data_IF_188556178288
#
_entry.id   IF_188556178288
#
_cell.length_a   1.000
_cell.length_b   1.000
_cell.length_c   1.000
_cell.angle_alpha   90.00
_cell.angle_beta   90.00
_cell.angle_gamma   90.00
#
_symmetry.space_group_name_H-M   'P 1'
#
loop_
_entity.id
_entity.type
_entity.pdbx_description
1 polymer ?
#
# COMPACT_ATOMS: atom_id res chain seq x y z
N UNK A 1 -11.64 29.01 -12.25
CA UNK A 1 -11.58 28.23 -13.33
C UNK A 1 -12.22 26.66 -12.93
N UNK A 2 -13.20 26.35 -13.73
CA UNK A 2 -13.43 24.68 -13.72
C UNK A 2 -12.33 23.78 -15.01
N UNK A 3 -11.68 23.22 -14.48
CA UNK A 3 -10.87 22.34 -15.58
C UNK A 3 -11.72 21.71 -15.93
N UNK A 4 -12.17 21.79 -17.14
CA UNK A 4 -13.16 20.64 -18.28
C UNK A 4 -12.10 19.16 -18.14
N UNK A 5 -12.84 18.04 -17.28
CA UNK A 5 -12.57 16.63 -17.06
C UNK A 5 -11.59 16.49 -18.67
N UNK A 6 -10.42 16.08 -19.11
CA UNK A 6 -9.89 15.64 -20.16
C UNK A 6 -10.70 13.87 -19.74
N UNK A 7 -11.66 13.95 -21.25
CA UNK A 7 -12.41 12.46 -20.75
C UNK A 7 -11.34 11.48 -21.29
N UNK A 8 -11.09 10.91 -20.56
CA UNK A 8 -10.52 9.30 -20.58
C UNK A 8 -10.80 8.85 -21.30
N UNK A 9 -10.36 8.40 -22.53
CA UNK A 9 -10.31 7.47 -23.96
C UNK A 9 -9.37 6.14 -23.34
N UNK A 10 -10.08 4.58 -22.80
CA UNK A 10 -9.49 3.75 -22.42
C UNK A 10 -9.08 3.33 -23.93
N UNK A 11 -7.69 2.34 -24.09
CA UNK A 11 -7.62 1.64 -24.80
C UNK A 11 -8.29 0.60 -24.54
N UNK A 12 -7.98 -0.69 -25.42
CA UNK A 12 -8.40 -1.95 -25.46
C UNK A 12 -7.83 -2.56 -24.42
N UNK A 13 -6.83 -2.52 -24.03
CA UNK A 13 -5.76 -3.23 -23.20
C UNK A 13 -6.60 -2.20 -21.88
N UNK A 14 -6.64 -1.09 -21.40
CA UNK A 14 -7.36 -0.64 -20.37
C UNK A 14 -8.95 -0.89 -20.19
N UNK A 15 -9.30 -1.27 -21.80
CA UNK A 15 -11.11 -1.42 -21.15
C UNK A 15 -11.10 -2.85 -20.67
N UNK A 16 -10.75 -3.93 -20.74
CA UNK A 16 -9.99 -5.28 -20.87
C UNK A 16 -9.96 -5.37 -19.15
N UNK A 17 -8.87 -4.20 -18.50
CA UNK A 17 -8.68 -4.36 -17.17
C UNK A 17 -9.90 -3.82 -16.35
N UNK A 18 -10.48 -2.14 -16.64
CA UNK A 18 -11.83 -2.06 -16.28
C UNK A 18 -13.15 -2.71 -15.70
N UNK A 19 -13.40 -3.23 -16.86
CA UNK A 19 -14.30 -4.09 -17.27
C UNK A 19 -14.50 -5.84 -16.82
N UNK A 20 -13.05 -6.22 -16.50
CA UNK A 20 -12.63 -7.38 -15.92
C UNK A 20 -13.66 -8.02 -15.29
N UNK A 21 -14.06 -9.19 -14.75
CA UNK A 21 -15.10 -9.69 -13.76
C UNK A 21 -14.49 -9.48 -12.74
N UNK A 22 -15.10 -9.52 -11.35
CA UNK A 22 -14.20 -9.72 -9.89
C UNK A 22 -13.41 -10.67 -9.84
N UNK A 23 -12.43 -10.50 -9.42
CA UNK A 23 -11.30 -11.62 -9.33
C UNK A 23 -9.88 -11.14 -8.71
N UNK A 24 -8.97 -11.82 -9.17
CA UNK A 24 -7.27 -11.88 -9.46
C UNK A 24 -7.59 -10.81 -10.56
N UNK A 25 -6.74 -9.99 -10.70
CA UNK A 25 -6.62 -9.36 -11.75
C UNK A 25 -5.24 -8.39 -11.50
N UNK A 26 -4.16 -8.54 -13.07
CA UNK A 26 -2.56 -8.36 -12.49
C UNK A 26 -2.57 -7.32 -13.66
N UNK A 27 -2.52 -6.22 -13.58
CA UNK A 27 -2.13 -4.96 -14.51
C UNK A 27 -0.57 -4.75 -14.45
N UNK A 28 0.08 -5.10 -15.53
CA UNK A 28 1.51 -5.21 -15.87
C UNK A 28 1.43 -3.79 -17.41
N UNK A 29 2.19 -2.61 -16.88
CA UNK A 29 2.16 -1.56 -17.50
C UNK A 29 3.49 -0.35 -17.06
N UNK A 30 3.82 0.05 -18.28
CA UNK A 30 4.93 0.59 -18.12
C UNK A 30 4.86 1.95 -17.31
N UNK A 31 5.58 2.80 -16.67
CA UNK A 31 5.47 4.34 -16.25
C UNK A 31 4.72 5.15 -17.45
N UNK A 32 4.12 6.29 -17.17
CA UNK A 32 3.06 6.94 -17.70
C UNK A 32 2.26 6.46 -18.81
N UNK A 33 1.91 5.14 -18.62
CA UNK A 33 0.54 4.32 -19.66
C UNK A 33 -0.43 4.77 -19.13
N UNK A 34 -0.54 4.91 -18.05
CA UNK A 34 -1.84 5.48 -17.45
C UNK A 34 -2.04 3.90 -16.06
N UNK A 35 -1.53 3.30 -15.85
CA UNK A 35 -2.04 2.17 -14.59
C UNK A 35 -3.05 2.72 -13.83
N UNK A 36 -2.70 4.05 -12.98
CA UNK A 36 -3.36 4.38 -11.64
C UNK A 36 -4.80 5.44 -12.01
N UNK A 37 -5.06 5.41 -13.47
CA UNK A 37 -5.71 5.77 -14.13
C UNK A 37 -6.93 4.81 -14.44
N UNK A 38 -6.36 3.54 -15.28
CA UNK A 38 -7.07 2.07 -15.18
C UNK A 38 -7.43 1.60 -13.94
N UNK A 39 -6.40 2.11 -13.07
CA UNK A 39 -7.02 1.76 -11.68
C UNK A 39 -8.87 1.81 -11.20
N UNK A 40 -8.39 3.41 -11.25
CA UNK A 40 -9.92 4.63 -10.70
C UNK A 40 -10.44 4.46 -11.23
N UNK A 41 -10.60 3.75 -12.79
CA UNK A 41 -12.01 3.88 -13.70
C UNK A 41 -12.33 2.37 -13.04
N UNK A 42 -11.58 1.26 -13.41
CA UNK A 42 -12.25 0.60 -12.42
C UNK A 42 -12.60 0.07 -11.40
N UNK A 43 -11.96 0.96 -10.25
CA UNK A 43 -12.95 0.83 -9.05
C UNK A 43 -14.45 1.55 -8.96
N UNK A 44 -14.26 2.74 -9.92
CA UNK A 44 -15.43 3.23 -10.74
C UNK A 44 -16.45 2.41 -11.21
N UNK A 45 -16.19 1.67 -11.95
CA UNK A 45 -17.02 0.86 -12.19
C UNK A 45 -17.55 -0.44 -11.42
N UNK A 46 -16.91 -1.07 -10.98
CA UNK A 46 -17.21 -1.65 -9.55
C UNK A 46 -18.32 -1.10 -8.76
N UNK A 47 -18.11 0.22 -8.19
CA UNK A 47 -19.03 0.99 -7.91
C UNK A 47 -20.58 0.81 -8.12
N UNK A 48 -20.15 1.99 -9.46
CA UNK A 48 -21.37 2.05 -10.37
C UNK A 48 -22.17 1.08 -10.87
N UNK A 49 -21.71 0.05 -11.47
CA UNK A 49 -22.09 -1.32 -11.20
C UNK A 49 -22.57 -2.61 -10.18
N UNK A 50 -22.70 -1.71 -9.06
CA UNK A 50 -23.23 -2.04 -7.66
C UNK A 50 -22.62 -3.21 -7.03
N UNK A 51 -21.12 -4.06 -7.87
CA UNK A 51 -20.65 -4.87 -7.80
C UNK A 51 -19.70 -5.22 -6.40
N UNK A 52 -19.75 -3.98 -6.19
CA UNK A 52 -18.95 -3.81 -4.71
C UNK A 52 -18.94 -2.80 -4.22
N UNK A 53 -19.45 -2.78 -2.34
CA UNK A 53 -19.74 -1.14 -1.80
C UNK A 53 -18.28 -0.79 -1.71
N UNK A 54 -18.25 0.57 -1.89
CA UNK A 54 -17.07 1.25 -1.07
C UNK A 54 -16.90 0.90 -0.06
N UNK A 55 -17.56 1.26 0.87
CA UNK A 55 -16.78 0.28 2.37
C UNK A 55 -16.25 -1.06 2.49
N UNK A 56 -16.26 -1.84 1.06
CA UNK A 56 -15.67 -3.22 1.30
C UNK A 56 -14.32 -2.86 0.13
N UNK A 57 -13.98 -1.79 -0.23
CA UNK A 57 -12.74 -1.28 -0.69
C UNK A 57 -11.90 -0.96 -0.17
N UNK A 58 -10.63 -1.43 -0.39
CA UNK A 58 -9.12 -0.98 0.08
C UNK A 58 -8.31 -0.98 -0.75
N UNK A 59 -7.63 0.60 -1.09
CA UNK A 59 -6.32 0.93 -1.85
C UNK A 59 -5.39 1.19 -1.49
N UNK A 60 -4.20 0.28 -1.21
CA UNK A 60 -3.44 0.24 -1.23
C UNK A 60 -1.52 0.86 -1.78
N UNK A 61 -1.18 1.79 -1.41
CA UNK A 61 -0.18 3.01 -1.97
C UNK A 61 1.21 2.68 -1.17
N UNK A 62 2.12 3.21 -1.31
CA UNK A 62 3.36 3.14 -1.29
C UNK A 62 3.94 4.00 -0.69
N UNK A 63 3.14 4.95 -1.00
CA UNK A 63 3.75 6.68 -0.29
C UNK A 63 2.63 7.76 -0.23
N UNK A 64 2.84 8.42 0.89
CA UNK A 64 1.26 9.04 1.08
C UNK A 64 1.21 10.09 0.02
N UNK A 65 2.02 10.40 -0.93
CA UNK A 65 1.66 11.30 -1.69
C UNK A 65 0.84 10.54 -2.96
N UNK A 66 1.31 9.46 -2.77
CA UNK A 66 0.19 8.34 -3.71
C UNK A 66 -1.16 8.48 -3.15
N UNK A 67 -1.33 8.48 -1.99
CA UNK A 67 -2.39 8.31 -1.53
C UNK A 67 -3.44 9.37 -1.49
N UNK A 68 -2.48 10.59 -1.52
CA UNK A 68 -3.61 11.63 -1.38
C UNK A 68 -3.98 12.22 -2.99
N UNK A 69 -3.03 11.72 -3.75
CA UNK A 69 -3.49 11.93 -4.91
C UNK A 69 -4.20 11.03 -5.88
N UNK A 70 -4.62 9.83 -5.37
CA UNK A 70 -5.60 8.70 -5.38
C UNK A 70 -6.74 9.20 -4.85
N UNK A 71 -6.89 9.79 -3.55
CA UNK A 71 -8.12 10.10 -2.58
C UNK A 71 -8.74 11.24 -3.80
N UNK A 72 -7.97 12.06 -4.46
CA UNK A 72 -8.68 13.40 -4.64
C UNK A 72 -9.39 12.78 -6.26
N UNK A 73 -8.43 12.09 -6.78
CA UNK A 73 -8.61 11.42 -8.22
C UNK A 73 -9.72 10.79 -7.85
N UNK A 74 -10.15 9.76 -6.99
CA UNK A 74 -11.53 8.93 -6.75
C UNK A 74 -12.39 10.14 -6.48
N UNK A 75 -12.18 10.64 -5.66
CA UNK A 75 -13.12 11.37 -5.08
C UNK A 75 -13.95 12.48 -6.60
N UNK A 76 -12.86 12.96 -7.19
CA UNK A 76 -13.58 13.60 -8.73
C UNK A 76 -14.31 12.51 -9.43
N UNK A 77 -13.64 11.32 -9.50
CA UNK A 77 -14.49 10.24 -10.33
C UNK A 77 -15.89 9.72 -9.86
N UNK A 78 -16.13 9.42 -8.65
CA UNK A 78 -17.27 8.89 -7.61
C UNK A 78 -17.70 9.66 -6.95
N UNK A 79 -17.31 10.86 -6.73
CA UNK A 79 -18.21 11.71 -5.84
C UNK A 79 -18.03 11.36 -4.42
N UNK A 80 -19.04 11.89 -3.48
CA UNK A 80 -19.28 11.53 -1.92
C UNK A 80 -18.59 9.73 -1.58
N UNK A 81 -19.02 9.03 -2.70
CA UNK A 81 -18.48 7.45 -2.42
C UNK A 81 -17.28 7.25 -2.25
N UNK A 82 -16.46 8.15 -2.50
CA UNK A 82 -15.22 8.14 -2.46
C UNK A 82 -14.69 8.05 -0.84
N UNK A 83 -15.47 8.69 0.03
CA UNK A 83 -15.12 8.82 1.62
C UNK A 83 -15.13 7.76 2.38
N UNK A 84 -16.06 6.57 1.61
CA UNK A 84 -16.57 5.30 2.46
C UNK A 84 -15.15 4.78 2.09
N UNK A 85 -14.34 5.06 1.26
CA UNK A 85 -13.32 3.45 0.57
C UNK A 85 -12.35 3.70 1.37
N UNK A 86 -12.09 2.51 1.77
CA UNK A 86 -10.69 2.77 2.49
C UNK A 86 -9.31 3.05 1.68
N UNK A 87 -8.77 4.22 1.80
CA UNK A 87 -7.20 4.80 0.96
C UNK A 87 -6.11 5.02 2.05
N UNK A 88 -5.22 3.84 1.64
CA UNK A 88 -4.08 3.68 2.59
C UNK A 88 -2.85 3.80 2.50
N UNK A 89 -1.15 3.90 2.73
CA UNK A 89 -0.29 3.28 2.61
C UNK A 89 -0.38 1.67 3.45
N UNK A 90 0.35 1.07 2.76
CA UNK A 90 1.41 -0.22 3.24
C UNK A 90 1.16 0.01 5.06
N UNK A 91 2.00 0.97 5.37
CA UNK A 91 2.51 0.93 6.44
C UNK A 91 1.45 1.62 7.60
N UNK A 92 0.69 2.40 6.99
CA UNK A 92 -0.83 2.99 7.59
C UNK A 92 -2.18 1.86 7.74
N UNK A 93 -1.85 1.29 6.77
CA UNK A 93 -3.25 0.18 6.95
C UNK A 93 -3.04 -0.52 7.84
N UNK A 94 -1.34 -1.38 8.09
CA UNK A 94 -1.12 -2.39 8.71
C UNK A 94 -1.01 -2.12 10.53
N UNK A 95 -0.44 -0.22 10.54
CA UNK A 95 -0.41 0.43 11.70
C UNK A 95 -1.87 0.34 12.43
N UNK A 96 -2.88 0.84 11.55
CA UNK A 96 -4.38 0.55 11.88
C UNK A 96 -4.93 -0.52 12.63
N UNK A 97 -4.35 -1.53 11.54
CA UNK A 97 -4.79 -3.51 11.94
C UNK A 97 -4.27 -2.96 13.64
N UNK A 98 -2.94 -3.29 13.87
CA UNK A 98 -2.48 -3.30 15.01
C UNK A 98 -2.82 -3.13 16.14
N UNK A 99 -3.20 -1.27 16.02
CA UNK A 99 -3.57 -0.80 17.35
C UNK A 99 -5.16 -1.12 17.27
N UNK A 100 -6.50 -1.54 16.26
CA UNK A 100 -7.89 -1.75 16.45
C UNK A 100 -7.58 -3.38 16.77
N UNK A 101 -6.30 -4.33 16.67
CA UNK A 101 -6.62 -5.74 17.27
C UNK A 101 -5.87 -5.88 18.34
N UNK A 102 -5.01 -5.07 19.00
CA UNK A 102 -4.20 -5.12 20.02
C UNK A 102 -4.92 -4.40 21.21
N UNK A 103 -4.92 -5.97 22.01
CA UNK A 103 -5.89 -6.60 22.94
C UNK A 103 -5.40 -6.02 24.14
N UNK A 104 -4.21 -5.93 24.42
CA UNK A 104 -3.48 -5.26 25.37
C UNK A 104 -2.45 -3.98 25.31
N UNK A 105 -3.44 -2.96 26.03
CA UNK A 105 -3.03 -1.91 26.62
C UNK A 105 -1.52 -1.20 26.05
N UNK A 106 -0.28 -2.06 26.22
CA UNK A 106 1.00 -2.03 25.93
C UNK A 106 1.47 -1.63 24.40
N UNK A 107 0.77 -2.38 23.63
CA UNK A 107 0.59 -2.20 22.25
C UNK A 107 0.87 -0.89 21.68
N UNK A 108 0.00 0.36 22.55
CA UNK A 108 0.58 1.77 22.21
C UNK A 108 2.16 2.24 21.72
N UNK A 109 2.74 1.28 22.31
CA UNK A 109 4.25 1.01 22.09
C UNK A 109 4.34 0.33 20.59
N UNK A 110 4.82 1.67 19.57
CA UNK A 110 6.47 0.89 18.71
C UNK A 110 5.72 0.94 17.56
N UNK A 111 5.38 1.97 16.78
CA UNK A 111 5.98 2.00 15.48
C UNK A 111 7.90 2.37 16.15
N UNK A 112 8.66 0.52 15.71
CA UNK A 112 9.91 0.59 15.99
C UNK A 112 10.99 1.93 15.20
N UNK A 113 11.46 2.90 15.41
CA UNK A 113 12.50 3.45 14.85
C UNK A 113 13.56 2.49 14.70
N UNK A 114 14.51 2.90 13.59
CA UNK A 114 15.70 2.36 12.94
C UNK A 114 16.76 1.94 14.16
N UNK A 115 16.60 2.75 15.33
CA UNK A 115 17.64 2.52 16.72
C UNK A 115 17.09 1.07 17.09
N UNK A 116 15.30 0.96 17.47
CA UNK A 116 15.05 0.21 17.82
C UNK A 116 15.15 -1.18 16.96
N UNK A 117 14.68 -1.21 15.94
CA UNK A 117 14.99 -2.46 15.42
C UNK A 117 16.65 -3.38 15.13
N UNK A 118 17.10 -2.37 15.32
CA UNK A 118 18.79 -2.24 15.45
C UNK A 118 19.48 -3.29 17.12
N UNK A 119 18.57 -2.38 17.68
CA UNK A 119 19.10 -2.75 19.23
C UNK A 119 18.10 -3.93 19.36
N UNK A 120 16.78 -4.20 18.84
CA UNK A 120 16.71 -5.86 18.96
C UNK A 120 17.40 -6.77 18.01
N UNK A 121 17.60 -6.90 17.22
CA UNK A 121 18.88 -7.45 16.09
C UNK A 121 19.73 -7.93 17.19
N UNK A 122 20.71 -7.27 17.88
CA UNK A 122 21.70 -6.96 18.33
C UNK A 122 21.45 -7.96 19.90
N UNK A 123 20.30 -7.73 20.58
CA UNK A 123 20.13 -8.67 22.01
C UNK A 123 19.57 -9.99 21.34
N UNK A 124 19.15 -10.05 20.25
CA UNK A 124 18.17 -11.44 20.07
C UNK A 124 18.85 -12.11 18.82
N UNK A 125 19.90 -11.87 18.32
CA UNK A 125 20.79 -12.43 17.63
C UNK A 125 20.94 -13.74 17.30
N UNK A 126 21.60 -14.46 18.76
CA UNK A 126 21.75 -15.75 18.92
C UNK A 126 20.60 -16.80 18.37
N UNK A 127 19.06 -16.14 18.33
CA UNK A 127 18.42 -16.61 18.26
C UNK A 127 17.53 -16.81 17.34
N UNK A 128 18.55 -16.01 16.04
CA UNK A 128 17.87 -15.89 14.91
C UNK A 128 18.67 -16.85 14.00
N UNK A 129 18.10 -18.15 13.80
CA UNK A 129 18.51 -19.28 12.83
C UNK A 129 18.86 -18.91 11.60
N UNK A 130 17.84 -18.12 10.94
CA UNK A 130 18.33 -17.74 9.37
C UNK A 130 20.00 -16.87 9.43
N UNK A 131 20.61 -15.94 10.49
CA UNK A 131 21.46 -15.14 10.27
C UNK A 131 22.68 -16.05 10.89
N UNK A 132 23.22 -17.62 10.20
CA UNK A 132 23.79 -18.23 10.42
C UNK A 132 25.19 -18.12 9.58
N UNK A 133 24.93 -17.05 8.52
CA UNK A 133 25.92 -16.74 7.26
C UNK A 133 27.61 -16.09 7.76
N UNK A 134 28.63 -16.43 7.28
CA UNK A 134 29.58 -15.93 7.82
C UNK A 134 29.82 -14.14 7.68
N UNK A 135 28.99 -13.60 6.69
CA UNK A 135 29.13 -11.81 6.85
C UNK A 135 28.23 -11.47 8.25
N UNK A 136 27.35 -12.20 8.95
CA UNK A 136 26.69 -11.56 10.10
C UNK A 136 27.53 -12.06 10.94
N UNK A 137 28.16 -13.14 11.12
CA UNK A 137 29.24 -13.57 12.24
C UNK A 137 30.36 -12.76 12.15
N UNK A 138 30.90 -12.01 11.21
CA UNK A 138 32.29 -11.64 11.11
C UNK A 138 31.78 -9.60 11.56
N UNK A 139 30.85 -9.17 11.23
CA UNK A 139 30.33 -7.80 11.76
C UNK A 139 28.72 -7.95 11.62
N UNK A 140 27.88 -7.70 12.68
CA UNK A 140 26.78 -8.24 12.63
C UNK A 140 25.98 -6.74 12.56
N UNK A 141 26.54 -6.18 13.34
CA UNK A 141 25.97 -4.38 13.07
C UNK A 141 25.75 -3.88 11.62
N UNK A 142 26.93 -4.00 11.41
CA UNK A 142 27.12 -3.50 9.46
C UNK A 142 26.37 -4.48 8.68
N UNK A 143 26.08 -5.18 9.39
CA UNK A 143 25.25 -6.56 8.53
C UNK A 143 23.60 -6.40 8.31
N UNK A 144 23.33 -6.13 9.87
CA UNK A 144 22.00 -5.30 10.18
C UNK A 144 21.45 -3.95 9.19
N UNK A 145 22.29 -3.00 9.56
CA UNK A 145 22.41 -1.47 9.24
C UNK A 145 22.54 -1.51 7.74
N UNK A 146 23.59 -2.16 6.86
CA UNK A 146 23.69 -2.06 5.80
C UNK A 146 23.12 -3.17 5.04
N UNK A 147 22.33 -4.12 5.62
CA UNK A 147 21.48 -5.01 4.68
C UNK A 147 20.28 -5.45 4.77
N UNK A 148 19.77 -5.24 5.94
CA UNK A 148 18.61 -5.52 6.91
C UNK A 148 17.54 -4.36 6.83
N UNK A 149 18.00 -3.33 7.41
CA UNK A 149 17.05 -2.07 7.54
C UNK A 149 16.83 -1.10 6.31
N UNK A 150 17.79 -1.26 5.41
CA UNK A 150 17.35 -0.77 3.69
C UNK A 150 15.91 -1.56 3.42
N UNK A 151 15.57 -2.60 3.72
CA UNK A 151 14.34 -3.04 2.99
C UNK A 151 13.01 -3.69 4.07
N UNK A 152 13.74 -2.99 5.03
CA UNK A 152 12.25 -3.12 6.10
C UNK A 152 11.15 -1.56 6.16
N UNK A 153 12.40 -0.41 5.01
CA UNK A 153 11.68 0.91 4.98
C UNK A 153 10.95 0.52 3.36
#
# INVERSE_FOLDING_TARGET
>A
MKSVPVSFKPNTAQKTAIYNPPGPLMILAGAGTGKTTTLLHRVNHLIQSKQVLPVHMLLLTFTEKATLEIRKKIRDLTGPLADDITISTFHGFCNALVREHAINANAEKLLWQEEDITYFFINHFDQLTFIQSRIFRANPYGAITGSFIPFID
#
